data_IF_268533381857
#
_entry.id   IF_268533381857
#
_cell.length_a   1.000
_cell.length_b   1.000
_cell.length_c   1.000
_cell.angle_alpha   90.00
_cell.angle_beta   90.00
_cell.angle_gamma   90.00
#
_symmetry.space_group_name_H-M   'P 1'
#
loop_
_entity.id
_entity.type
_entity.pdbx_description
1 polymer ?
#
# COMPACT_ATOMS: atom_id res chain seq x y z
N UNK A 1 -9.49 -14.98 -10.31
CA UNK A 1 -8.76 -16.34 -9.98
C UNK A 1 -7.29 -16.20 -11.28
N UNK A 2 -6.82 -17.47 -10.84
CA UNK A 2 -5.34 -18.04 -11.30
C UNK A 2 -5.19 -17.39 -13.06
N UNK A 3 -6.35 -16.85 -13.32
CA UNK A 3 -5.98 -16.96 -14.97
C UNK A 3 -5.72 -15.40 -15.16
N UNK A 4 -6.37 -14.56 -14.62
CA UNK A 4 -6.18 -12.88 -14.23
C UNK A 4 -4.20 -12.76 -13.61
N UNK A 5 -4.12 -13.40 -12.36
CA UNK A 5 -2.64 -13.76 -12.41
C UNK A 5 -1.79 -14.35 -13.60
N UNK A 6 -1.91 -15.16 -14.23
CA UNK A 6 -1.04 -15.50 -15.22
C UNK A 6 -1.06 -14.32 -16.32
N UNK A 7 -2.21 -13.51 -16.76
CA UNK A 7 -1.94 -12.39 -17.50
C UNK A 7 -1.09 -11.30 -17.18
N UNK A 8 -1.68 -11.17 -15.77
CA UNK A 8 -0.82 -10.10 -14.97
C UNK A 8 0.52 -10.14 -14.76
N UNK A 9 0.50 -11.66 -14.39
CA UNK A 9 2.04 -12.01 -14.26
C UNK A 9 2.60 -12.99 -12.91
N UNK A 10 3.03 -14.04 -13.39
CA UNK A 10 3.85 -14.82 -12.54
C UNK A 10 5.21 -15.15 -12.92
N UNK A 11 5.80 -14.69 -11.46
CA UNK A 11 7.15 -14.96 -11.96
C UNK A 11 7.61 -16.01 -10.48
N UNK A 12 8.64 -17.39 -10.78
CA UNK A 12 8.77 -18.03 -9.28
C UNK A 12 10.44 -18.23 -9.38
N UNK A 13 11.16 -17.99 -8.32
CA UNK A 13 12.50 -17.92 -8.43
C UNK A 13 13.15 -17.45 -9.08
N UNK A 14 13.89 -17.54 -9.63
CA UNK A 14 15.21 -16.52 -10.06
C UNK A 14 14.64 -15.62 -11.71
N UNK A 15 12.84 -16.34 -11.77
CA UNK A 15 12.67 -14.46 -13.17
C UNK A 15 12.01 -13.86 -12.22
N UNK A 16 11.41 -14.11 -10.82
CA UNK A 16 11.17 -12.80 -10.35
C UNK A 16 12.36 -11.46 -10.37
N UNK A 17 13.70 -12.01 -10.03
CA UNK A 17 14.77 -10.75 -10.36
C UNK A 17 14.73 -10.50 -12.10
N UNK A 18 14.95 -11.28 -12.87
CA UNK A 18 14.88 -10.91 -14.16
C UNK A 18 13.74 -10.03 -14.80
N UNK A 19 12.57 -10.43 -14.33
CA UNK A 19 11.02 -9.88 -14.47
C UNK A 19 11.17 -8.62 -14.44
N UNK A 20 11.95 -7.69 -12.86
CA UNK A 20 12.19 -6.90 -11.94
C UNK A 20 12.98 -5.49 -12.63
N UNK A 21 14.19 -6.40 -12.95
CA UNK A 21 15.49 -5.27 -12.76
C UNK A 21 14.94 -4.47 -14.06
N UNK A 22 14.97 -2.75 -13.43
CA UNK A 22 15.11 -1.94 -14.94
C UNK A 22 13.44 -1.60 -14.86
N UNK A 23 12.62 -2.04 -14.36
CA UNK A 23 11.17 -2.01 -14.59
C UNK A 23 10.33 -0.91 -14.12
N UNK A 24 10.86 0.05 -12.76
CA UNK A 24 10.50 1.28 -11.89
C UNK A 24 9.46 0.63 -11.15
N UNK A 25 9.03 -0.66 -10.97
CA UNK A 25 8.46 -1.53 -9.73
C UNK A 25 9.36 -0.70 -8.26
N UNK A 26 8.43 -1.54 -7.26
CA UNK A 26 8.93 -1.46 -6.21
C UNK A 26 10.11 -2.48 -5.70
N UNK A 27 9.73 -3.94 -6.40
CA UNK A 27 10.32 -4.63 -6.57
C UNK A 27 11.98 -4.43 -7.16
N UNK A 28 11.83 -3.51 -8.00
CA UNK A 28 13.02 -2.99 -8.48
C UNK A 28 13.91 -2.13 -7.58
N UNK A 29 13.05 -1.11 -6.86
CA UNK A 29 14.04 -0.30 -5.91
C UNK A 29 14.30 -1.10 -5.06
N UNK A 30 13.62 -2.42 -4.62
CA UNK A 30 14.67 -2.95 -3.99
C UNK A 30 15.75 -4.07 -4.15
N UNK A 31 15.67 -4.87 -5.67
CA UNK A 31 17.09 -5.17 -6.03
C UNK A 31 18.06 -4.45 -6.43
N UNK A 32 17.69 -2.81 -6.80
CA UNK A 32 18.52 -1.92 -6.82
C UNK A 32 19.66 -1.78 -5.79
N UNK A 33 18.77 -1.09 -4.51
CA UNK A 33 19.40 -1.06 -3.73
C UNK A 33 20.21 -2.59 -3.03
N UNK A 34 19.86 -3.48 -2.74
CA UNK A 34 20.32 -4.95 -2.48
C UNK A 34 21.51 -5.01 -2.99
N UNK A 35 21.62 -4.54 -4.18
CA UNK A 35 23.23 -4.71 -5.16
C UNK A 35 23.74 -3.71 -4.67
N UNK A 36 23.52 -2.44 -4.42
CA UNK A 36 24.50 -1.28 -3.82
C UNK A 36 25.18 -1.70 -2.13
N UNK A 37 24.38 -2.96 -1.56
CA UNK A 37 25.13 -3.08 -0.79
C UNK A 37 25.40 -4.51 -0.57
N UNK A 38 25.57 -5.30 -1.98
CA UNK A 38 26.23 -6.60 -1.82
C UNK A 38 25.37 -8.17 -1.61
N UNK A 39 23.72 -7.38 -0.88
CA UNK A 39 23.15 -9.05 -0.26
C UNK A 39 22.58 -9.67 -1.20
N UNK A 40 22.64 -10.63 -1.14
CA UNK A 40 22.74 -12.11 -1.59
C UNK A 40 20.94 -12.68 -1.67
N UNK A 41 20.25 -12.33 -2.89
CA UNK A 41 19.04 -12.34 -2.89
C UNK A 41 18.82 -13.85 -3.33
N UNK A 42 17.73 -14.58 -2.70
CA UNK A 42 16.44 -15.80 -2.44
C UNK A 42 15.30 -15.56 -3.07
N UNK A 43 15.43 -15.47 -4.16
CA UNK A 43 13.46 -15.15 -4.51
C UNK A 43 12.27 -16.31 -4.88
N UNK A 44 11.77 -15.81 -4.17
CA UNK A 44 10.39 -16.57 -3.79
C UNK A 44 9.61 -16.61 -5.12
N UNK A 45 8.53 -16.00 -5.08
CA UNK A 45 7.68 -16.10 -5.87
C UNK A 45 6.91 -14.12 -6.25
N UNK A 46 6.23 -13.82 -7.40
CA UNK A 46 5.87 -12.74 -7.25
C UNK A 46 4.74 -12.87 -8.06
N UNK A 47 3.50 -12.18 -7.63
CA UNK A 47 2.13 -12.72 -8.58
C UNK A 47 1.34 -11.48 -8.76
N UNK A 48 1.17 -10.83 -9.24
CA UNK A 48 0.20 -9.64 -10.14
C UNK A 48 -1.02 -9.65 -10.89
N UNK A 49 -2.31 -9.15 -10.51
CA UNK A 49 -3.07 -8.89 -11.34
C UNK A 49 -3.77 -7.71 -10.99
N UNK A 50 -4.44 -6.97 -12.37
CA UNK A 50 -5.39 -5.56 -11.79
C UNK A 50 -6.42 -5.93 -11.07
N UNK A 51 -6.92 -4.67 -10.32
CA UNK A 51 -7.53 -4.93 -8.96
C UNK A 51 -8.85 -5.26 -9.95
N UNK A 52 -9.92 -5.71 -9.03
CA UNK A 52 -10.92 -6.53 -9.12
C UNK A 52 -11.62 -7.06 -8.27
N UNK A 53 -12.68 -8.03 -8.23
CA UNK A 53 -13.15 -8.57 -7.04
C UNK A 53 -12.26 -9.49 -6.16
N UNK A 54 -13.05 -10.57 -5.63
CA UNK A 54 -12.69 -11.13 -4.39
C UNK A 54 -11.79 -11.89 -4.47
N UNK A 55 -10.38 -12.26 -4.12
CA UNK A 55 -9.32 -13.22 -4.59
C UNK A 55 -9.96 -14.65 -4.81
N UNK A 56 -9.71 -15.30 -5.85
CA UNK A 56 -10.17 -17.30 -5.26
C UNK A 56 -9.07 -17.45 -4.85
N UNK A 57 -9.55 -18.74 -4.04
CA UNK A 57 -8.69 -19.25 -2.89
C UNK A 57 -7.29 -20.30 -3.22
N UNK A 58 -7.69 -20.64 -4.73
CA UNK A 58 -6.60 -21.31 -5.54
C UNK A 58 -5.14 -20.34 -5.79
N UNK A 59 -5.60 -19.04 -6.10
CA UNK A 59 -4.52 -17.72 -6.38
C UNK A 59 -3.72 -17.93 -4.74
N UNK A 60 -4.40 -18.12 -3.59
CA UNK A 60 -3.47 -18.07 -2.41
C UNK A 60 -2.59 -19.02 -1.68
N UNK A 61 -3.18 -20.30 -2.64
CA UNK A 61 -3.07 -22.06 -2.64
C UNK A 61 -1.14 -21.82 -3.16
N UNK A 62 -1.66 -20.97 -4.65
CA UNK A 62 -0.02 -21.28 -5.43
C UNK A 62 1.03 -20.13 -4.74
N UNK A 63 0.41 -19.32 -4.37
CA UNK A 63 1.48 -18.12 -3.48
C UNK A 63 1.88 -19.36 -2.61
N UNK A 64 1.29 -19.40 -0.91
CA UNK A 64 1.71 -19.69 -0.46
C UNK A 64 2.84 -20.90 -0.82
N UNK A 65 2.21 -22.25 -1.49
CA UNK A 65 2.98 -23.33 -2.00
C UNK A 65 4.77 -22.66 -2.12
N UNK A 66 4.84 -21.98 -3.39
CA UNK A 66 5.85 -21.75 -3.34
C UNK A 66 6.83 -20.61 -2.49
N UNK A 67 5.95 -19.60 -2.04
CA UNK A 67 6.86 -19.33 -1.33
C UNK A 67 7.28 -19.56 0.11
N UNK A 68 6.30 -20.60 0.40
CA UNK A 68 6.91 -21.69 1.92
C UNK A 68 7.83 -22.65 1.49
N UNK A 69 7.36 -23.19 0.09
CA UNK A 69 8.71 -24.02 -0.09
C UNK A 69 10.02 -23.30 -0.42
N UNK A 70 10.54 -22.32 -0.66
CA UNK A 70 11.21 -21.18 -1.07
C UNK A 70 11.88 -21.26 0.71
N UNK A 71 10.97 -20.78 1.46
CA UNK A 71 11.03 -20.53 2.87
C UNK A 71 11.81 -21.49 3.70
N UNK A 72 11.29 -23.01 3.56
CA UNK A 72 11.54 -24.08 4.37
C UNK A 72 13.25 -24.47 3.63
N UNK A 73 13.35 -24.31 2.70
CA UNK A 73 14.82 -24.51 1.99
C UNK A 73 15.87 -23.55 2.61
N UNK A 74 15.41 -22.35 2.92
CA UNK A 74 16.48 -21.25 2.99
C UNK A 74 16.19 -20.91 4.22
N UNK A 75 15.70 -20.89 4.98
CA UNK A 75 15.09 -20.30 6.15
C UNK A 75 15.91 -19.84 7.39
N UNK A 76 17.14 -21.06 7.27
CA UNK A 76 18.49 -20.93 8.29
C UNK A 76 19.29 -19.83 7.89
N UNK A 77 19.46 -19.95 6.84
CA UNK A 77 20.25 -19.43 6.40
C UNK A 77 20.19 -18.03 5.69
N UNK A 78 18.74 -17.47 5.56
CA UNK A 78 18.56 -16.01 5.34
C UNK A 78 18.57 -14.70 6.27
N UNK A 79 19.02 -13.54 6.58
CA UNK A 79 19.14 -12.56 7.51
C UNK A 79 17.77 -11.64 8.06
N UNK A 80 16.82 -11.95 6.74
CA UNK A 80 15.89 -11.69 6.87
C UNK A 80 14.35 -11.70 5.82
N UNK A 81 13.64 -11.14 5.37
CA UNK A 81 12.21 -11.29 4.59
C UNK A 81 12.08 -9.98 4.04
N UNK A 82 11.82 -9.68 3.25
CA UNK A 82 11.30 -8.42 2.49
C UNK A 82 10.25 -8.76 1.12
N UNK A 83 8.95 -8.17 1.46
CA UNK A 83 7.88 -8.11 0.91
C UNK A 83 7.39 -6.87 0.37
N UNK A 84 6.84 -7.65 -1.19
CA UNK A 84 6.40 -5.99 -1.76
C UNK A 84 4.96 -6.72 -1.98
N UNK A 85 3.94 -5.94 -0.85
CA UNK A 85 2.58 -6.49 -1.13
C UNK A 85 1.93 -4.77 -1.57
N UNK A 86 0.64 -5.17 -1.48
CA UNK A 86 -0.48 -4.07 -1.51
C UNK A 86 -1.38 -3.59 -0.45
N UNK A 87 -1.13 -4.64 0.64
CA UNK A 87 -1.98 -4.51 1.87
C UNK A 87 -3.97 -4.45 1.84
N UNK A 88 -4.40 -4.88 1.03
CA UNK A 88 -5.62 -4.45 0.94
C UNK A 88 -6.59 -5.69 0.21
N UNK A 89 -5.57 -7.14 -0.19
CA UNK A 89 -5.89 -8.05 -0.52
C UNK A 89 -6.98 -8.68 0.39
N UNK A 90 -8.53 -8.97 0.04
CA UNK A 90 -9.47 -9.85 0.06
C UNK A 90 -9.61 -10.84 -0.71
N UNK A 91 -9.67 -12.77 -0.28
CA UNK A 91 -9.97 -13.31 -0.64
C UNK A 91 -11.00 -14.28 -0.30
N UNK A 92 -11.76 -15.64 -1.21
CA UNK A 92 -12.53 -16.39 -0.24
C UNK A 92 -12.69 -16.78 0.98
N UNK A 93 -11.50 -17.26 1.41
CA UNK A 93 -11.00 -17.23 2.56
C UNK A 93 -10.42 -16.35 3.57
N UNK A 94 -10.33 -14.98 3.65
CA UNK A 94 -9.78 -14.27 4.47
C UNK A 94 -9.96 -12.85 4.04
N UNK A 95 -10.35 -11.85 5.09
CA UNK A 95 -10.56 -10.56 4.71
C UNK A 95 -9.16 -9.60 4.88
N UNK A 96 -8.04 -10.53 5.52
CA UNK A 96 -6.38 -9.79 5.48
C UNK A 96 -5.74 -10.77 5.35
N UNK A 97 -5.30 -11.18 3.88
CA UNK A 97 -4.74 -11.81 3.32
C UNK A 97 -3.21 -11.69 3.94
N UNK A 98 -2.87 -10.34 3.97
CA UNK A 98 -1.26 -10.08 4.56
C UNK A 98 -1.00 -9.95 5.53
N UNK A 99 -2.13 -10.04 6.50
CA UNK A 99 -1.96 -10.55 8.00
C UNK A 99 -2.04 -11.98 8.12
N UNK A 100 -2.81 -12.46 7.53
CA UNK A 100 -2.33 -14.10 7.28
C UNK A 100 -1.12 -14.36 6.85
N UNK A 101 -0.28 -13.76 6.10
CA UNK A 101 1.11 -14.31 5.42
C UNK A 101 1.74 -13.87 6.63
N UNK A 102 1.47 -13.11 7.13
CA UNK A 102 2.32 -12.36 8.39
C UNK A 102 2.42 -13.17 9.39
N UNK A 103 1.33 -13.60 10.20
CA UNK A 103 0.90 -14.28 10.94
C UNK A 103 1.78 -16.04 10.87
N UNK A 104 1.37 -16.32 9.53
CA UNK A 104 1.73 -18.07 8.97
C UNK A 104 3.32 -17.81 8.93
N UNK A 105 4.12 -16.60 8.59
CA UNK A 105 5.90 -16.42 8.59
C UNK A 105 6.24 -16.43 9.74
N UNK A 106 5.30 -15.29 10.70
CA UNK A 106 6.06 -15.23 12.55
C UNK A 106 5.68 -16.76 13.06
N UNK A 107 4.60 -17.53 12.49
CA UNK A 107 4.75 -18.90 13.23
C UNK A 107 5.93 -19.76 12.75
N UNK A 108 6.15 -19.90 11.23
CA UNK A 108 7.25 -20.67 11.27
C UNK A 108 8.61 -20.11 11.20
N UNK A 109 8.77 -18.93 11.63
CA UNK A 109 10.35 -18.59 11.94
C UNK A 109 10.27 -18.68 13.73
N UNK A 110 9.28 -18.51 14.65
CA UNK A 110 8.87 -19.29 15.79
C UNK A 110 8.87 -20.26 15.89
N UNK A 111 8.59 -21.49 15.57
CA UNK A 111 8.82 -22.89 14.87
C UNK A 111 10.31 -23.32 15.33
N UNK A 112 11.23 -22.63 14.48
CA UNK A 112 12.20 -23.14 13.62
C UNK A 112 13.89 -22.07 15.23
N UNK A 113 12.77 -21.27 15.94
CA UNK A 113 13.96 -20.79 16.61
C UNK A 113 14.83 -19.55 16.04
N UNK A 114 14.26 -19.14 15.01
CA UNK A 114 14.60 -18.03 14.10
C UNK A 114 14.05 -16.83 13.91
N UNK A 115 14.84 -15.96 14.50
CA UNK A 115 14.66 -14.15 14.87
C UNK A 115 15.23 -13.17 13.91
N UNK A 116 14.80 -13.01 12.78
CA UNK A 116 15.08 -11.91 11.41
C UNK A 116 14.10 -11.14 11.45
N UNK A 117 14.47 -9.80 11.08
CA UNK A 117 13.02 -9.17 10.63
C UNK A 117 12.36 -9.41 9.55
N UNK A 118 11.26 -8.90 9.15
CA UNK A 118 10.19 -9.41 7.99
C UNK A 118 9.71 -7.75 8.08
N UNK A 119 10.17 -7.36 6.69
CA UNK A 119 9.42 -6.01 6.48
C UNK A 119 8.86 -6.19 4.99
N UNK A 120 7.80 -5.39 4.78
CA UNK A 120 6.90 -4.95 3.40
C UNK A 120 7.16 -3.96 3.19
N UNK A 121 7.53 -2.78 1.81
CA UNK A 121 6.94 -2.14 1.29
C UNK A 121 4.97 -2.57 0.89
N UNK A 122 4.09 -1.35 1.76
CA UNK A 122 2.99 -1.60 1.41
C UNK A 122 2.23 -0.62 -0.17
N UNK A 123 1.13 -0.44 -0.23
CA UNK A 123 0.60 0.85 -0.71
C UNK A 123 -0.31 1.55 -0.03
N UNK A 124 -0.55 2.92 -0.65
CA UNK A 124 -0.86 4.25 0.39
C UNK A 124 -2.51 3.42 0.75
N UNK A 125 -2.90 2.40 -0.67
CA UNK A 125 -4.25 2.56 -0.26
C UNK A 125 -4.62 1.08 0.77
N UNK A 126 -3.49 0.61 1.56
CA UNK A 126 -3.54 -0.55 2.54
C UNK A 126 -4.72 -0.26 3.52
N UNK A 127 -5.37 -1.69 3.64
CA UNK A 127 -6.30 -1.34 5.08
C UNK A 127 -5.54 -2.15 5.97
N UNK A 128 -4.66 -1.62 6.79
CA UNK A 128 -3.57 -2.45 7.67
C UNK A 128 -4.42 -2.83 8.68
N UNK A 129 -4.66 -3.71 9.27
CA UNK A 129 -4.74 -4.23 10.17
C UNK A 129 -4.11 -4.55 11.45
N UNK A 130 -4.59 -5.44 12.91
CA UNK A 130 -3.60 -5.69 13.72
C UNK A 130 -2.58 -6.84 13.15
N UNK A 131 -3.02 -7.40 12.45
CA UNK A 131 -2.14 -8.83 12.44
C UNK A 131 -0.69 -8.07 11.75
N UNK A 132 -1.56 -7.40 10.55
CA UNK A 132 -0.12 -6.91 9.75
C UNK A 132 1.10 -6.38 10.43
N UNK A 133 0.86 -5.69 11.45
CA UNK A 133 1.65 -5.43 12.51
C UNK A 133 2.15 -5.63 13.49
N UNK A 134 1.53 -6.25 13.63
CA UNK A 134 1.89 -7.70 15.45
C UNK A 134 2.91 -8.70 14.77
N UNK A 135 2.96 -8.75 13.60
CA UNK A 135 3.36 -10.34 13.19
C UNK A 135 4.55 -9.84 11.70
N UNK A 136 4.66 -8.30 11.70
CA UNK A 136 6.02 -7.75 11.12
C UNK A 136 6.87 -7.13 12.11
N UNK A 137 8.37 -6.90 11.02
CA UNK A 137 8.60 -6.03 11.81
C UNK A 137 8.67 -4.49 11.71
N UNK A 138 8.49 -4.20 10.61
CA UNK A 138 8.20 -2.93 10.10
C UNK A 138 6.89 -3.41 8.85
N UNK A 139 6.26 -2.37 8.42
CA UNK A 139 5.78 -1.61 7.21
C UNK A 139 6.29 -0.61 6.89
N UNK A 140 6.18 0.20 5.77
CA UNK A 140 6.54 1.12 4.99
C UNK A 140 5.52 1.02 3.79
N UNK A 141 4.64 2.23 4.14
CA UNK A 141 3.88 2.76 2.90
C UNK A 141 4.64 3.67 1.48
N UNK A 142 3.66 3.26 0.78
CA UNK A 142 3.78 4.81 -0.53
C UNK A 142 3.45 6.10 0.70
N UNK A 143 4.05 7.32 -0.29
CA UNK A 143 3.78 8.68 0.64
C UNK A 143 3.27 9.55 -0.61
N UNK A 144 2.55 8.80 -1.79
CA UNK A 144 2.03 9.71 -2.50
C UNK A 144 0.74 9.02 -3.10
N UNK A 145 -0.30 9.78 -3.18
CA UNK A 145 -1.02 9.44 -4.36
C UNK A 145 -1.63 10.48 -5.04
N UNK A 146 -0.97 10.56 -6.38
CA UNK A 146 -1.14 9.43 -7.16
C UNK A 146 0.53 8.69 -6.89
N UNK A 147 0.68 7.09 -6.80
CA UNK A 147 1.73 6.56 -6.89
C UNK A 147 3.34 6.64 -7.40
N UNK A 148 3.46 7.82 -7.57
CA UNK A 148 4.77 8.50 -8.37
C UNK A 148 6.48 8.31 -7.17
N UNK A 149 5.85 7.08 -5.87
CA UNK A 149 7.32 7.24 -5.22
C UNK A 149 7.02 6.06 -5.06
N UNK A 150 6.37 4.90 -5.23
CA UNK A 150 6.31 3.34 -5.42
C UNK A 150 7.69 3.22 -5.38
N UNK A 151 8.84 3.29 -6.37
CA UNK A 151 9.84 2.73 -6.09
C UNK A 151 10.95 3.41 -4.97
N UNK A 152 10.69 4.32 -4.89
CA UNK A 152 11.52 5.10 -4.15
C UNK A 152 11.04 4.62 -2.78
N UNK A 153 9.46 4.50 -2.51
CA UNK A 153 9.01 3.84 -0.86
C UNK A 153 10.05 2.56 -0.55
N UNK A 154 10.13 1.08 -1.87
CA UNK A 154 10.77 0.06 -1.68
C UNK A 154 11.94 0.44 -1.46
N UNK A 155 12.94 1.20 -2.03
CA UNK A 155 14.31 2.25 -1.42
C UNK A 155 14.46 2.41 0.20
N UNK A 156 13.61 3.05 0.38
CA UNK A 156 13.64 3.67 2.09
C UNK A 156 13.36 2.41 2.93
N UNK A 157 12.38 1.53 2.18
CA UNK A 157 12.13 0.14 2.81
C UNK A 157 13.21 -0.93 2.97
N UNK A 158 14.24 -0.83 2.23
CA UNK A 158 15.14 -1.72 1.76
C UNK A 158 16.39 -1.20 3.31
N UNK A 159 16.42 0.37 3.14
CA UNK A 159 17.32 0.79 4.31
C UNK A 159 17.05 0.90 5.55
N UNK A 160 15.53 0.67 6.02
CA UNK A 160 15.11 0.70 6.88
C UNK A 160 15.53 -1.28 7.70
N UNK A 161 14.90 -1.93 6.45
CA UNK A 161 15.26 -3.61 6.30
C UNK A 161 16.73 -3.79 6.74
N UNK A 162 18.04 -3.03 5.75
CA UNK A 162 19.29 -3.05 6.39
C UNK A 162 19.54 -2.72 7.41
N UNK A 163 18.99 -1.76 8.31
CA UNK A 163 19.53 -1.25 9.96
C UNK A 163 18.88 -2.65 10.35
N UNK A 164 17.26 -2.70 10.56
CA UNK A 164 16.91 -3.98 11.16
C UNK A 164 17.99 -5.19 10.73
N UNK A 165 18.55 -5.69 9.92
CA UNK A 165 19.24 -6.78 9.75
C UNK A 165 20.41 -6.77 10.58
N UNK A 166 21.08 -5.81 10.73
CA UNK A 166 21.96 -5.25 11.33
C UNK A 166 22.10 -5.07 12.74
N UNK A 167 20.75 -5.42 13.48
CA UNK A 167 20.29 -5.76 14.94
C UNK A 167 19.37 -4.84 15.55
N UNK A 168 19.86 -3.32 14.81
CA UNK A 168 18.24 -2.44 15.40
C UNK A 168 16.82 -3.16 15.67
N UNK A 169 16.81 -3.18 17.33
CA UNK A 169 15.27 -3.22 17.56
C UNK A 169 14.60 -2.39 17.35
N UNK A 170 12.77 -2.54 17.19
CA UNK A 170 12.28 -1.89 16.42
C UNK A 170 10.81 -2.61 16.63
N UNK A 171 9.56 -1.76 17.00
CA UNK A 171 8.28 -1.90 17.76
C UNK A 171 7.62 -1.40 16.74
N UNK A 172 5.86 -1.34 16.24
CA UNK A 172 5.36 -1.09 15.44
C UNK A 172 3.81 -0.55 16.32
N UNK A 173 3.38 0.22 16.35
CA UNK A 173 2.24 0.90 16.80
C UNK A 173 1.12 1.25 15.68
N UNK A 174 0.32 0.90 15.93
CA UNK A 174 -0.88 0.68 14.85
C UNK A 174 -1.91 1.91 15.37
N UNK A 175 -2.68 2.54 14.96
CA UNK A 175 -3.74 3.34 15.30
C UNK A 175 -4.94 3.26 13.91
N UNK A 176 -5.87 2.26 13.87
CA UNK A 176 -7.00 1.92 13.06
C UNK A 176 -7.80 3.14 13.50
N UNK A 177 -8.52 3.75 12.78
CA UNK A 177 -9.71 4.82 12.85
C UNK A 177 -11.41 4.64 12.13
N UNK A 178 -12.36 5.30 12.63
CA UNK A 178 -13.41 4.81 12.01
C UNK A 178 -13.33 5.69 10.43
N UNK A 179 -12.55 6.19 10.15
CA UNK A 179 -12.76 6.97 9.11
C UNK A 179 -12.51 6.31 7.32
N UNK A 180 -13.67 6.06 6.54
CA UNK A 180 -13.45 5.64 5.59
C UNK A 180 -13.79 6.98 4.21
N UNK A 181 -12.74 6.67 4.05
CA UNK A 181 -12.50 7.85 2.69
C UNK A 181 -12.82 7.49 1.41
N UNK A 182 -13.64 8.13 0.54
CA UNK A 182 -13.50 7.94 -0.82
C UNK A 182 -11.95 8.45 -1.82
N UNK A 183 -12.04 7.57 -2.78
CA UNK A 183 -10.50 7.66 -3.33
C UNK A 183 -10.29 9.09 -3.86
N UNK A 184 -11.81 9.70 -4.25
CA UNK A 184 -11.22 11.37 -4.76
C UNK A 184 -10.76 12.17 -3.49
N UNK A 185 -10.81 11.67 -2.18
CA UNK A 185 -10.54 12.88 -1.06
C UNK A 185 -8.74 12.21 -0.57
N UNK A 186 -8.40 11.23 -1.36
CA UNK A 186 -7.38 10.69 -0.75
C UNK A 186 -5.57 11.35 -1.70
N UNK A 187 -6.13 12.41 -2.13
CA UNK A 187 -4.64 12.74 -3.06
C UNK A 187 -4.18 13.53 -2.00
N UNK A 188 -2.81 13.05 -1.94
CA UNK A 188 -1.32 13.56 -1.21
C UNK A 188 -0.79 15.05 -1.34
N UNK A 189 -1.54 15.84 -2.84
CA UNK A 189 -1.10 17.35 -2.75
C UNK A 189 -2.40 18.44 -2.09
N UNK A 190 -3.57 17.44 -1.36
CA UNK A 190 -4.56 18.12 -0.97
C UNK A 190 -4.63 17.92 0.48
N UNK A 191 -5.46 18.52 1.49
CA UNK A 191 -5.65 18.23 2.71
C UNK A 191 -6.92 17.66 3.00
N UNK A 192 -7.12 16.50 3.89
CA UNK A 192 -6.50 16.16 5.25
C UNK A 192 -4.79 15.52 5.04
N UNK A 193 -4.50 14.81 3.54
CA UNK A 193 -3.25 13.46 3.37
C UNK A 193 -2.24 14.48 3.68
N UNK A 194 -2.44 16.26 2.80
CA UNK A 194 -1.25 16.88 2.77
C UNK A 194 -0.40 17.31 4.02
N UNK A 195 -1.48 17.59 4.61
CA UNK A 195 -1.29 18.37 6.08
C UNK A 195 -0.77 17.21 7.17
N UNK A 196 -1.30 16.01 7.21
CA UNK A 196 -0.68 14.98 7.87
C UNK A 196 0.33 14.16 7.69
N UNK A 197 0.79 14.14 5.99
CA UNK A 197 1.96 13.79 5.94
C UNK A 197 3.33 14.54 5.79
N UNK A 198 2.25 16.02 5.73
CA UNK A 198 4.06 16.84 6.17
C UNK A 198 4.27 17.10 7.58
N UNK A 199 3.12 16.49 8.37
CA UNK A 199 3.65 16.62 9.81
C UNK A 199 4.25 15.24 10.16
N UNK A 200 4.10 13.91 9.63
CA UNK A 200 4.13 12.71 9.85
C UNK A 200 6.11 12.91 8.96
N UNK A 201 6.68 13.34 8.42
CA UNK A 201 7.60 13.96 7.74
C UNK A 201 8.33 14.74 8.81
N UNK A 202 7.89 16.08 9.32
CA UNK A 202 8.23 16.60 10.12
C UNK A 202 9.06 15.55 12.10
N UNK A 203 8.06 15.24 12.16
CA UNK A 203 8.43 14.07 12.98
C UNK A 203 9.87 13.02 12.87
N UNK A 204 9.76 12.40 11.62
CA UNK A 204 10.68 11.65 11.90
C UNK A 204 12.19 12.70 11.73
N UNK A 205 11.92 13.52 11.13
CA UNK A 205 13.29 14.39 10.92
C UNK A 205 13.64 14.72 12.25
N UNK A 206 12.68 15.31 13.14
CA UNK A 206 12.91 15.74 14.86
C UNK A 206 13.11 14.72 15.66
N UNK A 207 12.75 13.20 15.33
CA UNK A 207 13.02 12.02 16.52
C UNK A 207 13.67 10.84 15.86
N UNK A 208 15.07 10.62 15.88
CA UNK A 208 16.25 10.02 15.55
C UNK A 208 15.30 8.10 15.96
N UNK A 209 14.55 8.74 16.98
CA UNK A 209 13.94 7.22 16.89
C UNK A 209 12.52 6.63 16.48
N UNK A 210 12.32 7.81 15.76
CA UNK A 210 10.97 7.59 14.72
C UNK A 210 12.11 7.12 13.59
N UNK A 211 11.60 5.45 13.59
CA UNK A 211 12.30 5.04 12.09
C UNK A 211 11.43 5.05 11.08
N UNK A 212 9.97 4.94 11.16
CA UNK A 212 8.88 5.32 9.73
C UNK A 212 8.01 5.37 10.37
N UNK A 213 7.19 6.78 9.71
CA UNK A 213 5.77 6.54 9.93
C UNK A 213 5.17 6.49 8.89
N UNK A 214 3.64 5.37 8.58
CA UNK A 214 3.29 5.45 7.69
C UNK A 214 1.76 5.98 7.49
N UNK A 215 1.27 6.58 6.79
CA UNK A 215 0.18 7.52 6.78
C UNK A 215 -0.92 6.31 5.45
N UNK A 216 -1.78 5.37 6.02
CA UNK A 216 -2.59 4.53 5.14
C UNK A 216 -3.90 5.56 4.50
N UNK A 217 -4.35 5.72 3.19
CA UNK A 217 -5.89 6.19 3.13
C UNK A 217 -6.68 5.26 3.06
N UNK A 218 -6.51 3.71 3.24
CA UNK A 218 -7.60 2.42 2.85
C UNK A 218 -7.69 2.83 1.42
N UNK A 219 -8.47 1.52 1.51
CA UNK A 219 -9.09 0.79 0.02
C UNK A 219 -10.46 0.95 0.15
N UNK A 220 -11.48 1.77 0.06
CA UNK A 220 -13.03 1.98 0.55
C UNK A 220 -13.50 0.85 0.08
N UNK A 221 -13.37 0.54 -0.97
CA UNK A 221 -14.36 -0.67 -1.89
C UNK A 221 -14.21 -2.14 -1.33
N UNK A 222 -13.65 -2.38 0.74
CA UNK A 222 -13.46 -3.48 0.73
C UNK A 222 -14.08 -3.07 1.91
N UNK A 223 -15.44 -3.79 1.85
CA UNK A 223 -16.30 -4.73 3.01
C UNK A 223 -15.72 -5.49 4.00
N UNK A 224 -14.69 -5.06 4.74
CA UNK A 224 -14.22 -5.66 5.86
C UNK A 224 -13.66 -4.43 7.20
N UNK A 225 -13.83 -5.48 8.11
CA UNK A 225 -13.84 -4.80 9.42
C UNK A 225 -12.09 -3.33 9.76
N UNK A 226 -10.87 -3.86 8.29
CA UNK A 226 -9.78 -3.16 8.98
C UNK A 226 -10.04 -2.14 7.88
N UNK A 227 -11.26 -1.42 7.29
CA UNK A 227 -11.18 -0.70 6.36
C UNK A 227 -10.80 0.70 6.42
N UNK A 228 -10.19 1.11 5.89
CA UNK A 228 -10.30 2.95 5.78
C UNK A 228 -8.72 3.36 6.55
N UNK A 229 -8.96 4.88 6.62
CA UNK A 229 -7.42 5.44 7.09
C UNK A 229 -7.15 4.88 8.71
N UNK A 230 -5.65 5.15 8.78
CA UNK A 230 -5.23 4.29 9.45
C UNK A 230 -3.94 4.93 9.45
N UNK A 231 -2.86 4.61 10.66
CA UNK A 231 -1.92 5.49 10.60
C UNK A 231 -0.72 4.23 11.43
N UNK A 232 0.15 4.24 11.17
CA UNK A 232 1.52 3.01 11.70
C UNK A 232 2.77 3.94 12.05
N UNK A 233 3.38 3.47 13.01
CA UNK A 233 4.66 4.08 13.62
C UNK A 233 5.47 2.69 13.90
N UNK A 234 7.01 2.62 13.42
CA UNK A 234 7.54 2.08 13.37
C UNK A 234 8.39 2.60 14.23
N UNK A 235 9.64 2.29 15.55
CA UNK A 235 10.44 3.21 17.07
C UNK A 235 11.06 2.22 17.58
N UNK A 236 12.46 2.67 17.29
CA UNK A 236 13.75 1.80 18.56
C UNK A 236 13.07 2.42 19.71
N UNK A 237 12.46 4.06 20.22
CA UNK A 237 12.13 4.24 21.51
C UNK A 237 10.79 3.96 21.98
N UNK A 238 10.41 4.56 23.30
CA UNK A 238 9.55 4.45 23.72
C UNK A 238 7.98 4.40 23.03
N UNK A 239 7.34 3.25 22.96
CA UNK A 239 5.99 3.17 23.23
C UNK A 239 4.88 4.15 23.16
N UNK A 240 4.55 4.73 24.11
CA UNK A 240 4.08 6.34 24.66
C UNK A 240 4.62 7.39 23.69
N UNK A 241 5.77 7.35 23.28
CA UNK A 241 5.79 8.32 22.70
C UNK A 241 5.46 8.14 21.22
N UNK A 242 5.77 7.17 20.46
CA UNK A 242 5.08 6.64 19.25
C UNK A 242 3.68 6.35 19.09
N UNK A 243 3.17 6.59 20.56
CA UNK A 243 1.50 6.31 20.04
C UNK A 243 1.22 7.86 20.19
N UNK A 244 2.13 8.49 21.39
CA UNK A 244 1.49 9.95 21.03
C UNK A 244 1.77 10.96 19.90
N UNK A 245 2.55 10.55 18.78
CA UNK A 245 2.47 11.00 17.77
C UNK A 245 1.57 10.50 16.69
N UNK A 246 1.07 9.26 16.75
CA UNK A 246 0.04 8.81 16.21
C UNK A 246 -1.44 9.73 16.56
N UNK A 247 -1.56 9.66 17.82
CA UNK A 247 -2.75 10.80 18.44
C UNK A 247 -2.75 11.85 17.48
N UNK A 248 -1.65 12.54 17.88
CA UNK A 248 -1.21 13.96 17.38
C UNK A 248 -1.77 14.17 15.70
N UNK A 249 -0.93 13.10 14.98
CA UNK A 249 -1.30 12.84 13.33
C UNK A 249 -3.23 12.93 13.37
N UNK A 250 -3.67 11.89 14.16
CA UNK A 250 -4.80 11.85 14.04
C UNK A 250 -5.85 13.45 14.03
N UNK A 251 -4.96 14.02 15.20
CA UNK A 251 -6.00 15.30 15.29
C UNK A 251 -5.96 16.28 14.38
N UNK A 252 -4.35 16.38 13.39
CA UNK A 252 -3.83 16.99 12.65
C UNK A 252 -5.12 16.48 11.34
N UNK A 253 -5.57 15.20 11.36
CA UNK A 253 -6.06 14.73 10.02
C UNK A 253 -7.62 14.84 10.07
N UNK A 254 -7.91 15.35 11.87
CA UNK A 254 -9.58 15.56 11.96
C UNK A 254 -9.57 17.08 11.51
N UNK A 255 -8.69 17.89 11.91
CA UNK A 255 -8.55 19.41 11.33
C UNK A 255 -9.02 19.68 10.28
N UNK A 256 -8.37 18.20 9.46
CA UNK A 256 -8.25 19.10 8.43
C UNK A 256 -9.32 18.38 6.96
N UNK A 257 -9.95 17.47 7.98
CA UNK A 257 -10.88 16.55 7.24
C UNK A 257 -11.88 16.93 6.53
N UNK A 258 -12.55 18.02 6.73
CA UNK A 258 -13.28 18.84 5.64
C UNK A 258 -12.69 18.51 3.49
N UNK A 259 -11.80 18.29 3.66
CA UNK A 259 -10.96 17.72 2.40
C UNK A 259 -11.42 16.53 1.90
N UNK A 260 -11.46 15.80 3.04
CA UNK A 260 -11.68 14.28 2.46
C UNK A 260 -12.80 13.53 1.90
N UNK A 261 -13.62 14.83 1.90
CA UNK A 261 -15.05 14.30 1.30
C UNK A 261 -15.60 15.21 0.21
N UNK A 262 -14.79 15.37 -1.00
CA UNK A 262 -14.99 16.45 -2.36
C UNK A 262 -16.18 16.38 -2.70
N UNK A 263 -16.94 17.27 -2.61
CA UNK A 263 -18.21 17.47 -3.54
C UNK A 263 -18.19 17.52 -4.89
N UNK A 264 -19.55 16.19 -5.19
CA UNK A 264 -19.30 15.82 -6.97
C UNK A 264 -20.48 17.06 -7.29
N UNK A 265 -19.68 17.52 -8.75
CA UNK A 265 -20.59 18.28 -9.54
C UNK A 265 -21.68 17.89 -10.16
N UNK A 266 -23.33 17.69 -10.09
CA UNK A 266 -24.37 17.16 -10.60
C UNK A 266 -23.65 17.28 -11.84
N UNK A 267 -24.32 16.50 -12.74
CA UNK A 267 -24.28 16.46 -14.21
C UNK A 267 -24.43 17.53 -15.13
N UNK A 268 -25.74 18.00 -14.47
CA UNK A 268 -26.15 18.95 -15.14
C UNK A 268 -25.69 20.37 -15.59
N UNK A 269 -25.21 20.88 -13.75
CA UNK A 269 -23.74 21.91 -13.73
C UNK A 269 -22.93 21.56 -14.66
N UNK A 270 -22.28 20.31 -14.34
CA UNK A 270 -21.09 20.20 -15.45
C UNK A 270 -20.90 20.56 -17.03
N UNK A 271 -22.53 20.24 -17.32
CA UNK A 271 -23.22 20.25 -18.78
C UNK A 271 -23.12 21.74 -19.45
N UNK A 272 -23.39 22.61 -18.04
CA UNK A 272 -24.00 23.57 -18.01
C UNK A 272 -22.61 24.82 -18.31
N UNK A 273 -21.56 24.30 -16.82
CA UNK A 273 -20.34 24.90 -17.19
C UNK A 273 -19.53 24.60 -18.48
N UNK A 274 -19.58 24.03 -19.41
CA UNK A 274 -18.82 23.72 -20.75
C UNK A 274 -19.55 25.16 -21.58
N UNK A 275 -21.07 24.97 -21.53
CA UNK A 275 -21.08 26.16 -22.38
C UNK A 275 -21.14 27.55 -21.50
N UNK A 276 -20.83 27.74 -20.42
CA UNK A 276 -20.93 29.45 -20.07
C UNK A 276 -19.23 29.49 -19.83
N UNK A 277 -18.59 28.82 -19.30
CA UNK A 277 -16.95 29.11 -18.93
C UNK A 277 -16.61 29.11 -19.96
N UNK A 278 -15.41 30.41 -19.65
CA UNK A 278 -14.49 31.00 -21.19
C UNK A 278 -13.81 30.06 -21.56
N UNK A 279 -13.48 29.54 -22.82
CA UNK A 279 -12.70 28.36 -22.88
C UNK A 279 -10.95 29.44 -23.47
N UNK A 280 -10.26 28.77 -22.38
CA UNK A 280 -8.94 28.53 -22.38
C UNK A 280 -8.21 28.27 -23.67
N UNK A 281 -6.99 28.12 -23.39
CA UNK A 281 -6.08 27.31 -24.22
C UNK A 281 -6.21 25.85 -24.47
N UNK A 282 -6.73 25.09 -23.44
CA UNK A 282 -7.04 23.91 -23.60
C UNK A 282 -7.78 22.63 -23.14
N UNK A 283 -8.01 21.61 -23.53
CA UNK A 283 -9.76 20.99 -23.57
C UNK A 283 -9.77 20.97 -21.96
N UNK A 284 -11.17 21.17 -22.13
CA UNK A 284 -11.91 20.38 -20.78
C UNK A 284 -11.87 19.36 -20.38
N UNK A 285 -11.69 19.24 -19.50
CA UNK A 285 -12.01 17.93 -18.63
C UNK A 285 -12.51 17.79 -17.09
N UNK A 286 -13.78 16.30 -17.98
CA UNK A 286 -14.36 16.37 -17.38
C UNK A 286 -14.10 14.39 -16.60
N UNK A 287 -14.04 14.42 -15.46
CA UNK A 287 -13.78 13.44 -14.68
C UNK A 287 -14.90 12.43 -14.11
N UNK A 288 -15.25 11.29 -14.23
CA UNK A 288 -16.65 10.20 -13.81
C UNK A 288 -15.64 9.32 -12.88
N UNK A 289 -15.75 9.33 -11.67
CA UNK A 289 -14.34 8.94 -10.53
C UNK A 289 -15.34 7.48 -10.35
N UNK A 290 -16.98 7.06 -10.15
CA UNK A 290 -17.62 6.22 -10.01
C UNK A 290 -16.97 4.54 -10.70
N UNK A 291 -16.61 4.78 -12.05
CA UNK A 291 -15.89 3.57 -11.94
C UNK A 291 -14.26 3.80 -12.62
N UNK A 292 -13.75 3.94 -11.58
CA UNK A 292 -12.78 3.49 -11.60
C UNK A 292 -11.88 2.23 -11.71
N UNK A 293 -11.13 2.43 -13.07
CA UNK A 293 -10.16 1.20 -13.04
C UNK A 293 -8.97 0.29 -12.01
N UNK A 294 -8.56 1.08 -11.35
CA UNK A 294 -8.30 1.49 -10.41
C UNK A 294 -8.46 0.86 -9.03
N UNK A 295 -9.86 1.21 -9.07
CA UNK A 295 -10.55 1.04 -8.02
C UNK A 295 -11.55 -0.90 -8.24
N UNK A 296 -11.09 -1.48 -9.46
CA UNK A 296 -11.51 -2.50 -9.41
C UNK A 296 -12.83 -2.93 -10.37
N UNK A 297 -13.40 -1.66 -10.77
CA UNK A 297 -14.20 -1.56 -11.67
C UNK A 297 -14.21 -2.49 -13.17
N UNK A 298 -15.36 -2.16 -13.86
CA UNK A 298 -14.60 -2.59 -15.34
C UNK A 298 -14.12 -1.36 -16.21
N UNK A 299 -14.76 -0.33 -15.63
CA UNK A 299 -14.32 1.01 -16.53
C UNK A 299 -15.03 0.97 -17.90
N UNK A 300 -16.00 0.77 -18.01
CA UNK A 300 -17.19 0.45 -18.85
C UNK A 300 -18.27 1.73 -19.05
N UNK A 301 -18.46 2.86 -17.82
CA UNK A 301 -19.32 3.36 -17.62
C UNK A 301 -19.68 4.58 -18.70
N UNK A 302 -20.51 4.49 -18.86
CA UNK A 302 -21.01 5.46 -20.28
C UNK A 302 -21.92 6.99 -19.36
N UNK A 303 -21.64 7.00 -18.12
CA UNK A 303 -23.09 8.19 -17.54
C UNK A 303 -22.30 9.90 -17.67
N UNK A 304 -21.29 10.05 -18.56
CA UNK A 304 -21.08 11.07 -19.09
C UNK A 304 -20.79 11.44 -20.55
N UNK A 305 -20.54 10.32 -21.15
CA UNK A 305 -20.80 10.24 -22.53
C UNK A 305 -21.82 10.22 -23.09
N UNK A 306 -22.59 9.65 -22.69
CA UNK A 306 -24.14 9.56 -23.01
C UNK A 306 -25.27 10.59 -23.29
N UNK A 307 -25.01 11.49 -22.04
CA UNK A 307 -25.65 12.90 -22.33
C UNK A 307 -24.95 14.31 -22.68
N UNK A 308 -22.80 13.91 -23.01
CA UNK A 308 -22.30 14.52 -24.07
C UNK A 308 -23.06 14.53 -25.52
N UNK A 309 -23.24 13.22 -26.15
CA UNK A 309 -23.83 12.93 -27.23
C UNK A 309 -25.34 13.13 -27.46
N UNK A 310 -26.18 13.32 -26.59
CA UNK A 310 -27.48 13.42 -26.48
C UNK A 310 -27.69 14.80 -26.49
N UNK A 311 -26.06 15.69 -26.15
CA UNK A 311 -26.42 17.69 -26.18
C UNK A 311 -25.60 17.87 -27.45
N UNK A 312 -25.73 16.84 -28.39
CA UNK A 312 -24.31 17.46 -29.52
C UNK A 312 -23.25 18.03 -29.17
N UNK A 313 -22.80 17.85 -28.39
CA UNK A 313 -21.37 17.98 -27.91
C UNK A 313 -20.27 17.33 -28.35
#
# INVERSE_FOLDING_TARGET
GLKEFREGGISIGPDVISNNIGNGSPADGFLDYADTQKWSIIPAIQMMANPSGIVMQEVIEVFYKHFFESFEQHCADIDGIFLVLHGAMVSEGSDDVEGDLFREIHSRLTAKGVNIPVVAVIDFHANVSKDMTDFSTSLYSYRMNPHTDARKAAVEAATLFGILMRGQKASQHHLGTPYVIPPTGLATASDPMKAVLARARAIELQDPDILCINVMGGYSYADIADCGFSLNCCTSGLASVAQGYLDELLIVFEANMSGAYPKEAALKMVLKCIDTEPRGSGPILLVEPADNIGGGTPGDGTGLLSPLLDSGR
#
